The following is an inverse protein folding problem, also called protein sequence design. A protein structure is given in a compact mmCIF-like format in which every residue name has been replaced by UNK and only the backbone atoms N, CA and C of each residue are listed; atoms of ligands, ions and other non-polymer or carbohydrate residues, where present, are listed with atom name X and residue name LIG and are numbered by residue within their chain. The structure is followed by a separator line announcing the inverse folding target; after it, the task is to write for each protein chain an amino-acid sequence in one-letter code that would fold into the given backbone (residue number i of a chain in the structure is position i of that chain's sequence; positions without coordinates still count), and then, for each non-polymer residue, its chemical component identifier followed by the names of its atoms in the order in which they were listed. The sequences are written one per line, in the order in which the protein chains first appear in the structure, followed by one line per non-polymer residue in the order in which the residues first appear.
data_IF_022120585724
#
_entry.id   IF_022120585724
#
_cell.length_a   1.000
_cell.length_b   1.000
_cell.length_c   1.000
_cell.angle_alpha   90.00
_cell.angle_beta   90.00
_cell.angle_gamma   90.00
#
_symmetry.space_group_name_H-M   'P 1'
#
loop_
_entity.id
_entity.type
_entity.pdbx_description
1 polymer ?
#
# COMPACT_ATOMS: atom_id res chain seq x y z
N UNK A 1 11.60 13.55 10.94
CA UNK A 1 12.04 12.12 10.48
C UNK A 1 11.14 12.44 9.32
N UNK A 2 11.44 12.30 7.82
CA UNK A 2 10.40 12.18 6.61
C UNK A 2 9.85 10.46 7.34
N UNK A 3 9.12 10.61 7.54
CA UNK A 3 8.63 9.02 7.36
C UNK A 3 8.33 8.06 6.47
N UNK A 4 8.91 7.00 6.20
CA UNK A 4 9.39 6.48 4.75
C UNK A 4 8.06 5.58 4.39
N UNK A 5 7.70 5.84 3.06
CA UNK A 5 7.03 5.01 2.53
C UNK A 5 6.36 3.16 3.19
N UNK A 6 5.33 2.90 3.02
CA UNK A 6 5.51 1.37 3.57
C UNK A 6 5.02 0.40 2.97
N UNK A 7 5.92 -0.51 2.40
CA UNK A 7 5.92 -1.41 1.56
C UNK A 7 4.68 -2.43 2.25
N UNK A 8 3.53 -2.26 1.06
CA UNK A 8 2.34 -3.41 1.51
C UNK A 8 2.63 -4.75 0.91
N UNK A 9 2.84 -4.45 -0.29
CA UNK A 9 2.72 -5.61 -1.50
C UNK A 9 3.89 -5.72 -1.81
N UNK A 10 4.54 -6.51 -2.18
CA UNK A 10 5.89 -7.32 -2.88
C UNK A 10 5.60 -8.67 -3.72
N UNK A 11 6.26 -7.88 -5.04
CA UNK A 11 6.03 -8.92 -6.11
C UNK A 11 6.95 -9.15 -7.21
N UNK A 12 7.50 -10.27 -7.20
CA UNK A 12 8.50 -10.75 -8.12
C UNK A 12 7.87 -10.48 -9.99
N UNK A 13 8.73 -9.20 -10.58
CA UNK A 13 8.32 -9.12 -11.62
C UNK A 13 8.85 -10.55 -13.14
N UNK A 14 7.62 -10.66 -13.66
CA UNK A 14 7.69 -11.50 -14.73
C UNK A 14 8.91 -11.51 -15.62
N UNK A 15 9.58 -11.67 -16.46
CA UNK A 15 11.02 -11.50 -17.30
C UNK A 15 10.22 -10.84 -18.31
N UNK A 16 8.97 -11.14 -18.72
CA UNK A 16 8.51 -10.24 -19.65
C UNK A 16 7.23 -9.60 -19.49
N UNK A 17 6.75 -8.45 -20.25
CA UNK A 17 5.64 -7.92 -19.93
C UNK A 17 4.39 -8.68 -20.14
N UNK A 18 3.79 -9.01 -18.99
CA UNK A 18 2.55 -9.46 -19.09
C UNK A 18 1.19 -8.75 -18.21
N UNK A 19 0.24 -9.10 -19.08
CA UNK A 19 -1.28 -8.11 -18.88
C UNK A 19 -1.58 -8.56 -17.73
N UNK A 20 -1.80 -9.81 -17.61
CA UNK A 20 -2.37 -10.60 -16.47
C UNK A 20 -1.91 -9.64 -15.16
N UNK A 21 -0.23 -9.92 -15.52
CA UNK A 21 0.45 -9.31 -13.62
C UNK A 21 0.21 -8.07 -13.56
N UNK A 22 0.09 -7.13 -14.55
CA UNK A 22 -0.68 -5.73 -14.71
C UNK A 22 -1.81 -5.54 -14.04
N UNK A 23 -2.30 -6.26 -14.43
CA UNK A 23 -3.79 -6.56 -13.78
C UNK A 23 -3.71 -6.55 -11.73
N UNK A 24 -3.04 -7.57 -11.81
CA UNK A 24 -3.01 -8.00 -10.53
C UNK A 24 -2.59 -6.65 -9.50
N UNK A 25 -1.17 -6.42 -9.99
CA UNK A 25 -0.85 -4.41 -9.83
C UNK A 25 -2.00 -4.14 -9.02
N UNK A 26 -2.35 -3.38 -10.13
CA UNK A 26 -3.66 -2.32 -10.41
C UNK A 26 -4.69 -2.54 -9.60
N UNK A 27 -5.53 -3.81 -9.55
CA UNK A 27 -6.14 -4.29 -8.24
C UNK A 27 -5.71 -4.23 -7.26
N UNK A 28 -4.41 -4.40 -6.58
CA UNK A 28 -3.68 -4.12 -5.54
C UNK A 28 -3.82 -2.72 -5.02
N UNK A 29 -3.28 -2.10 -6.46
CA UNK A 29 -3.48 -0.75 -6.10
C UNK A 29 -4.48 0.07 -5.86
N UNK A 30 -5.34 -0.25 -6.53
CA UNK A 30 -6.99 0.35 -6.65
C UNK A 30 -7.85 -0.36 -4.77
N UNK A 31 -7.28 -1.13 -4.58
CA UNK A 31 -7.67 -1.67 -3.22
C UNK A 31 -7.05 -0.81 -1.80
N UNK A 32 -5.85 -0.67 -2.28
CA UNK A 32 -5.24 0.78 -1.19
C UNK A 32 -6.05 2.22 -1.91
N UNK A 33 -6.04 2.56 -2.76
CA UNK A 33 -6.73 3.74 -3.12
C UNK A 33 -8.03 3.95 -1.76
N UNK A 34 -9.05 2.91 -2.50
CA UNK A 34 -9.93 2.97 -1.92
C UNK A 34 -9.85 2.59 -0.07
N UNK A 35 -8.65 2.47 0.65
CA UNK A 35 -8.38 2.30 1.94
C UNK A 35 -8.13 3.63 2.26
N UNK A 36 -7.68 4.34 1.46
CA UNK A 36 -6.85 6.02 1.92
C UNK A 36 -8.47 6.68 1.94
N UNK A 37 -8.97 6.40 0.88
CA UNK A 37 -10.66 7.34 0.65
C UNK A 37 -11.58 7.22 1.80
N UNK A 38 -11.72 5.61 2.75
CA UNK A 38 -12.51 5.52 3.69
C UNK A 38 -11.54 5.83 4.71
N UNK A 39 -10.26 6.18 4.76
CA UNK A 39 -10.08 6.84 5.91
C UNK A 39 -9.54 8.43 5.80
N UNK A 40 -10.31 8.81 4.74
CA UNK A 40 -10.82 10.57 4.43
C UNK A 40 -9.70 10.92 3.92
N UNK A 41 -8.57 9.95 3.36
CA UNK A 41 -7.33 10.50 2.74
C UNK A 41 -7.15 10.53 1.14
N UNK A 42 -6.29 11.26 0.57
CA UNK A 42 -6.85 11.23 -1.00
C UNK A 42 -6.23 10.18 -1.26
N UNK A 43 -6.60 9.38 -2.86
CA UNK A 43 -6.53 8.28 -3.00
C UNK A 43 -5.15 7.90 -3.72
N UNK A 44 -5.17 8.52 -4.95
CA UNK A 44 -3.79 9.24 -5.76
C UNK A 44 -2.84 9.37 -4.77
N UNK A 45 -2.39 10.32 -3.98
CA UNK A 45 -1.69 10.71 -3.06
C UNK A 45 -0.83 10.16 -1.95
N UNK A 46 -1.46 8.80 -1.63
CA UNK A 46 -1.01 7.99 -0.71
C UNK A 46 -0.86 6.56 -1.12
N UNK A 47 -0.39 6.31 -2.42
CA UNK A 47 -0.64 4.59 -3.06
C UNK A 47 0.48 5.19 -4.51
N UNK A 48 1.75 4.27 -3.92
CA UNK A 48 2.81 4.28 -5.04
C UNK A 48 3.12 3.06 -5.37
N UNK A 49 3.66 2.78 -6.47
CA UNK A 49 4.40 1.80 -7.07
C UNK A 49 5.80 2.18 -7.40
N UNK A 50 6.67 1.21 -6.85
CA UNK A 50 7.74 0.87 -6.80
C UNK A 50 8.54 -0.16 -7.90
N UNK A 51 9.20 -0.02 -9.05
CA UNK A 51 9.61 -0.89 -9.62
C UNK A 51 11.27 -0.66 -9.68
N UNK A 52 11.97 -2.00 -9.04
CA UNK A 52 13.51 -2.11 -8.93
C UNK A 52 14.03 -3.23 -8.78
N UNK A 53 14.90 -3.65 -9.85
CA UNK A 53 15.45 -5.08 -9.30
C UNK A 53 15.16 -6.54 -9.71
N UNK A 54 13.99 -6.60 -10.78
CA UNK A 54 12.89 -7.27 -10.97
C UNK A 54 11.49 -7.65 -10.05
N UNK A 55 11.88 -6.54 -8.78
CA UNK A 55 10.08 -6.61 -8.22
C UNK A 55 9.49 -4.99 -8.34
N UNK A 56 7.94 -5.33 -8.12
CA UNK A 56 7.05 -4.78 -8.20
C UNK A 56 6.52 -4.08 -6.76
N UNK A 57 6.79 -3.29 -6.18
CA UNK A 57 6.45 -2.91 -4.56
C UNK A 57 5.39 -1.80 -5.02
N UNK A 58 4.04 -2.30 -3.98
CA UNK A 58 2.99 -1.46 -3.89
C UNK A 58 3.47 -0.56 -2.27
N UNK A 59 3.43 0.65 -2.59
CA UNK A 59 3.83 1.14 -0.83
C UNK A 59 2.67 2.02 -0.69
N UNK A 60 2.33 2.46 0.71
CA UNK A 60 1.66 3.63 0.88
C UNK A 60 2.42 4.59 1.84
N UNK A 61 1.56 5.73 1.90
CA UNK A 61 2.24 6.69 2.58
C UNK A 61 1.79 6.34 3.97
N UNK A 62 3.15 6.79 5.18
CA UNK A 62 2.92 6.89 6.51
C UNK A 62 1.74 7.34 7.02
N UNK A 63 1.00 8.33 6.70
CA UNK A 63 -0.34 8.45 6.98
C UNK A 63 -1.68 7.75 6.82
N UNK A 64 -1.11 7.25 5.85
CA UNK A 64 -2.52 5.73 5.41
C UNK A 64 -2.33 4.58 6.32
N UNK A 65 -0.32 4.09 6.20
CA UNK A 65 -0.35 3.55 7.76
C UNK A 65 -0.72 3.53 9.04
N UNK A 66 -0.68 4.59 9.53
CA UNK A 66 -1.25 5.36 10.85
C UNK A 66 -2.85 4.97 10.99
N UNK A 67 -3.46 5.10 9.20
CA UNK A 67 -4.75 4.57 9.65
C UNK A 67 -5.55 3.73 9.74
N UNK A 68 -4.66 2.48 9.58
CA UNK A 68 -4.51 1.03 10.05
C UNK A 68 -4.20 0.92 11.39
N UNK A 69 -3.33 1.63 12.26
CA UNK A 69 -2.96 1.11 13.29
C UNK A 69 -3.94 0.72 14.11
N UNK A 70 -3.85 -0.68 14.69
CA UNK A 70 -5.33 -0.86 15.91
C UNK A 70 -4.97 0.56 17.03
N UNK A 71 -6.24 0.84 17.22
CA UNK A 71 -6.18 1.90 18.51
C UNK A 71 -6.29 0.46 19.00
N UNK A 72 -5.06 0.51 20.17
CA UNK A 72 -5.15 -0.63 21.47
C UNK A 72 -5.79 0.44 22.22
N UNK A 73 -6.91 0.77 22.06
CA UNK A 73 -8.12 1.07 22.94
C UNK A 73 -8.06 0.16 24.22
N UNK A 74 -7.10 -0.05 24.86
CA UNK A 74 -7.42 -0.47 26.37
C UNK A 74 -8.46 -1.40 26.52
N UNK A 75 -8.50 -2.76 26.07
CA UNK A 75 -9.01 -3.73 26.83
C UNK A 75 -8.07 -4.63 27.86
N UNK A 76 -8.12 -3.48 29.13
CA UNK A 76 -7.63 -4.27 30.57
C UNK A 76 -6.97 -5.00 30.67
N UNK A 77 -5.76 -4.54 31.07
CA UNK A 77 -5.80 -5.02 32.35
C UNK A 77 -6.75 -4.55 33.71
N UNK A 78 -7.20 -5.82 33.41
CA UNK A 78 -8.28 -6.17 34.91
C UNK A 78 -7.81 -7.47 35.21
#
# INVERSE_FOLDING_TARGET
MSDAWVTVSSYVAPLAAEAAFEEIVAADVARWHDAARESGLDGEGHVRVSRQNGEVDVEISPELDAAFTPVQTLWKAL
#
